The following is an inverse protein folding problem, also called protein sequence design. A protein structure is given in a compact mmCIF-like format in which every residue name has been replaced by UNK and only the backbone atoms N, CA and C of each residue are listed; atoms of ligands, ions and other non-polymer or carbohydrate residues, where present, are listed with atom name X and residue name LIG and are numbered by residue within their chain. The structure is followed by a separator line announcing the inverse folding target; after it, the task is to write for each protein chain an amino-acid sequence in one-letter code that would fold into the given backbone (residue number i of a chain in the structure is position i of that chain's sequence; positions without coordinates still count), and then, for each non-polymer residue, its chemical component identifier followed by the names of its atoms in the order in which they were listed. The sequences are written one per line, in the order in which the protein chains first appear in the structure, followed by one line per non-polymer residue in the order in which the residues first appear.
data_IF_114395553597
#
_entry.id   IF_114395553597
#
_cell.length_a   1.000
_cell.length_b   1.000
_cell.length_c   1.000
_cell.angle_alpha   90.00
_cell.angle_beta   90.00
_cell.angle_gamma   90.00
#
_symmetry.space_group_name_H-M   'P 1'
#
loop_
_entity.id
_entity.type
_entity.pdbx_description
1 polymer ?
#
# COMPACT_ATOMS: atom_id res chain seq x y z
N UNK A 1 1.03 3.68 -9.65
CA UNK A 1 0.40 3.29 -8.54
C UNK A 1 1.18 2.79 -8.33
N UNK A 2 1.53 2.97 -6.49
CA UNK A 2 2.78 2.27 -6.07
C UNK A 2 2.72 1.47 -5.49
N UNK A 3 1.52 0.53 -4.87
CA UNK A 3 1.49 -1.12 -5.26
C UNK A 3 1.13 -1.71 -6.69
N UNK A 4 2.13 -2.90 -6.98
CA UNK A 4 1.48 -3.49 -7.92
C UNK A 4 0.56 -4.45 -7.23
N UNK A 5 0.59 -5.00 -6.29
CA UNK A 5 -0.84 -6.28 -6.08
C UNK A 5 -1.85 -5.30 -6.13
N UNK A 6 -1.92 -3.92 -5.47
CA UNK A 6 -2.84 -3.32 -5.94
C UNK A 6 -3.38 -2.84 -7.34
N UNK A 7 -2.53 -2.47 -8.08
CA UNK A 7 -2.93 -2.38 -9.13
C UNK A 7 -3.28 -3.55 -10.42
N UNK A 8 -2.57 -5.04 -9.76
CA UNK A 8 -2.99 -5.97 -10.60
C UNK A 8 -4.21 -6.39 -10.03
N UNK A 9 -5.34 -6.11 -8.54
CA UNK A 9 -6.39 -6.54 -8.08
C UNK A 9 -7.40 -5.89 -9.19
N UNK A 10 -7.20 -4.48 -9.17
CA UNK A 10 -7.72 -3.39 -10.12
C UNK A 10 -7.80 -3.17 -11.32
N UNK A 11 -7.22 -4.45 -11.77
CA UNK A 11 -7.09 -3.79 -13.21
C UNK A 11 -6.86 -5.18 -13.94
N UNK A 12 -6.72 -6.09 -13.23
CA UNK A 12 -6.61 -7.62 -13.95
C UNK A 12 -7.73 -7.72 -15.45
N UNK A 13 -7.44 -8.06 -15.98
CA UNK A 13 -8.29 -8.19 -17.32
C UNK A 13 -9.20 -9.73 -16.22
N UNK A 14 -10.27 -9.31 -16.31
CA UNK A 14 -11.44 -10.56 -15.66
C UNK A 14 -12.23 -9.73 -14.84
N UNK A 15 -13.40 -10.43 -14.69
CA UNK A 15 -14.91 -9.67 -14.20
C UNK A 15 -14.60 -10.11 -12.62
N UNK A 16 -13.58 -9.47 -12.23
CA UNK A 16 -13.33 -9.44 -10.59
C UNK A 16 -14.12 -8.19 -9.82
N UNK A 17 -14.84 -8.66 -8.87
CA UNK A 17 -15.38 -7.90 -7.94
C UNK A 17 -14.62 -6.52 -7.65
N UNK A 18 -13.29 -6.72 -7.51
CA UNK A 18 -12.85 -5.43 -6.85
C UNK A 18 -12.41 -4.42 -8.67
N UNK A 19 -12.26 -5.29 -9.28
CA UNK A 19 -12.03 -4.24 -10.96
C UNK A 19 -13.41 -3.57 -10.97
N UNK A 20 -14.73 -4.32 -10.80
CA UNK A 20 -16.42 -3.66 -11.12
C UNK A 20 -16.49 -2.40 -9.92
N UNK A 21 -15.95 -3.11 -8.82
CA UNK A 21 -16.64 -1.93 -7.72
C UNK A 21 -15.37 -0.99 -7.51
N UNK A 22 -14.37 -1.21 -7.51
CA UNK A 22 -12.94 -0.53 -7.46
C UNK A 22 -12.71 -0.40 -6.01
N UNK A 23 -13.15 -1.63 -4.95
CA UNK A 23 -12.95 -1.73 -3.86
C UNK A 23 -11.29 -2.81 -3.20
N UNK A 24 -10.78 -2.75 -2.91
CA UNK A 24 -9.70 -4.08 -1.88
C UNK A 24 -10.16 -4.12 -0.56
N UNK A 25 -10.70 -5.38 -0.12
CA UNK A 25 -10.40 -5.39 1.10
C UNK A 25 -9.38 -6.24 1.49
N UNK A 26 -8.35 -5.73 2.71
CA UNK A 26 -7.46 -6.41 3.08
C UNK A 26 -7.66 -6.74 4.78
N UNK A 27 -8.15 -8.79 4.66
CA UNK A 27 -8.52 -9.35 6.05
C UNK A 27 -7.06 -9.22 7.36
N UNK A 28 -6.23 -9.39 6.31
CA UNK A 28 -4.91 -9.83 7.23
C UNK A 28 -4.09 -8.31 7.56
N UNK A 29 -4.89 -7.45 7.05
CA UNK A 29 -4.13 -6.12 7.09
C UNK A 29 -5.04 -4.93 8.49
N UNK A 30 -4.27 -5.03 9.53
CA UNK A 30 -4.79 -4.03 11.03
C UNK A 30 -5.45 -2.83 10.14
N UNK A 31 -5.89 -1.80 10.63
CA UNK A 31 -6.38 -0.77 10.43
C UNK A 31 -5.22 0.04 10.37
N UNK A 32 -4.67 0.19 11.64
CA UNK A 32 -3.24 1.08 11.83
C UNK A 32 -2.57 0.70 10.59
N UNK A 33 -1.62 -0.20 10.35
CA UNK A 33 -1.17 -0.40 9.46
C UNK A 33 -1.67 0.09 8.18
N UNK A 34 -2.61 -0.42 7.80
CA UNK A 34 -3.10 0.10 6.18
C UNK A 34 -3.53 1.84 6.31
N UNK A 35 -3.35 2.64 7.38
CA UNK A 35 -3.49 3.74 7.32
C UNK A 35 -1.96 4.02 7.13
N UNK A 36 -1.05 3.53 7.97
CA UNK A 36 0.59 4.26 7.72
C UNK A 36 0.57 3.68 6.17
N UNK A 37 0.28 2.75 5.57
CA UNK A 37 0.59 2.59 4.17
C UNK A 37 -0.01 3.69 2.98
N UNK A 38 -1.25 4.02 3.31
CA UNK A 38 -1.80 4.98 2.87
C UNK A 38 -0.81 6.68 2.47
N UNK A 39 -0.60 6.34 4.09
CA UNK A 39 0.59 7.38 4.22
C UNK A 39 1.64 7.16 3.29
N UNK A 40 2.08 5.97 3.57
CA UNK A 40 3.50 6.18 2.73
C UNK A 40 3.02 6.04 0.84
N UNK A 41 1.91 5.92 0.87
CA UNK A 41 1.73 5.96 -1.08
C UNK A 41 1.37 7.37 -0.93
N UNK A 42 1.10 8.08 -0.67
CA UNK A 42 0.80 9.70 -0.67
C UNK A 42 2.28 10.30 -1.06
N UNK A 43 3.60 10.04 0.53
CA UNK A 43 4.73 10.43 0.42
C UNK A 43 5.03 9.82 -0.28
N UNK A 44 5.28 8.50 -0.76
CA UNK A 44 6.11 7.89 -2.29
C UNK A 44 5.87 8.95 -3.51
N UNK A 45 4.68 9.10 -3.94
CA UNK A 45 4.52 9.93 -5.03
C UNK A 45 4.60 11.45 -5.13
N UNK A 46 4.87 11.79 -3.37
CA UNK A 46 5.36 13.34 -3.57
C UNK A 46 6.70 13.88 -3.86
N UNK A 47 7.50 12.47 -2.79
CA UNK A 47 8.79 12.82 -2.63
C UNK A 47 9.66 11.90 -3.34
N UNK A 48 9.52 10.93 -3.86
CA UNK A 48 10.08 9.61 -3.99
C UNK A 48 11.53 9.87 -5.40
N UNK A 49 11.20 11.12 -6.36
CA UNK A 49 11.92 11.72 -7.16
C UNK A 49 12.89 12.59 -6.84
N UNK A 50 13.09 12.98 -5.75
CA UNK A 50 14.62 13.36 -4.74
C UNK A 50 14.59 14.52 -4.25
N UNK A 51 13.60 14.81 -3.11
CA UNK A 51 13.30 15.18 -1.93
C UNK A 51 13.99 15.10 -0.75
N UNK A 52 15.00 15.23 -0.11
CA UNK A 52 15.71 14.53 1.06
C UNK A 52 14.25 14.81 1.97
N UNK A 53 13.44 13.82 2.43
CA UNK A 53 13.06 14.05 3.40
C UNK A 53 12.65 12.26 3.57
N UNK A 54 11.92 12.08 5.32
CA UNK A 54 12.70 10.56 5.80
C UNK A 54 10.65 10.54 6.16
N UNK A 55 10.88 9.47 5.62
CA UNK A 55 9.41 8.72 5.96
C UNK A 55 9.43 8.04 7.84
N UNK A 56 8.91 8.35 8.37
CA UNK A 56 8.96 8.01 9.94
C UNK A 56 8.41 7.21 10.41
N UNK A 57 8.90 5.90 10.69
CA UNK A 57 7.77 4.45 10.81
C UNK A 57 8.44 3.98 12.78
N UNK A 58 6.98 4.14 13.52
CA UNK A 58 7.07 3.69 14.92
C UNK A 58 7.79 2.52 14.14
N UNK A 59 8.90 2.15 15.84
CA UNK A 59 9.80 0.67 15.97
C UNK A 59 8.48 -0.49 16.19
N UNK A 60 7.54 -0.10 16.79
CA UNK A 60 6.58 -1.26 17.11
C UNK A 60 5.69 -1.78 15.55
N UNK A 61 5.67 -0.67 14.66
CA UNK A 61 4.89 -1.10 13.23
C UNK A 61 5.79 -1.67 12.50
N UNK A 62 7.38 -1.86 12.45
CA UNK A 62 7.92 -2.10 11.99
C UNK A 62 7.74 -3.38 11.32
N UNK A 63 7.59 -4.62 12.03
CA UNK A 63 7.68 -6.01 11.54
C UNK A 63 6.25 -5.94 10.52
N UNK A 64 5.42 -5.45 11.07
CA UNK A 64 4.04 -5.34 10.09
C UNK A 64 4.24 -4.99 9.02
N UNK A 65 4.46 -4.00 8.84
CA UNK A 65 4.72 -2.92 7.82
C UNK A 65 6.06 -3.65 6.72
N UNK A 66 6.87 -4.12 7.30
CA UNK A 66 7.62 -5.15 6.22
C UNK A 66 6.56 -6.33 5.49
N UNK A 67 6.21 -6.73 6.61
CA UNK A 67 5.49 -8.05 6.06
C UNK A 67 4.31 -7.74 4.98
N UNK A 68 3.80 -6.51 5.05
CA UNK A 68 2.39 -5.67 4.01
C UNK A 68 3.48 -4.89 2.90
N UNK A 69 4.53 -4.49 3.07
CA UNK A 69 5.17 -4.01 1.95
C UNK A 69 5.80 -5.27 1.31
N UNK A 70 6.06 -6.50 2.02
CA UNK A 70 6.12 -7.31 1.05
C UNK A 70 4.93 -8.01 0.14
N UNK A 71 3.88 -7.94 0.21
CA UNK A 71 2.59 -8.38 0.33
C UNK A 71 2.53 -7.52 -0.77
N UNK A 72 2.59 -6.03 -0.65
CA UNK A 72 1.65 -4.89 -1.41
C UNK A 72 3.06 -4.69 -3.02
N UNK A 73 4.15 -5.40 -2.72
CA UNK A 73 4.93 -5.29 -3.88
C UNK A 73 5.11 -3.54 -4.35
N UNK A 74 5.50 -2.82 -2.83
CA UNK A 74 6.16 -1.66 -2.67
C UNK A 74 7.47 -1.52 -2.41
#
# INVERSE_FOLDING_TARGET
MVSQTIRNMLTSPGSFAETEHGEVTFPEISTTILEKICKYFYWNLQYASGKQTEFHIEPELVLELMMAANYLHT
#
